data_IF_317569461653
#
_entry.id   IF_317569461653
#
_cell.length_a   1.000
_cell.length_b   1.000
_cell.length_c   1.000
_cell.angle_alpha   90.00
_cell.angle_beta   90.00
_cell.angle_gamma   90.00
#
_symmetry.space_group_name_H-M   'P 1'
#
loop_
_entity.id
_entity.type
_entity.pdbx_description
1 polymer ?
#
# COMPACT_ATOMS: atom_id res chain seq x y z
N UNK A 1 -34.51 -31.50 31.98
CA UNK A 1 -34.09 -30.27 31.77
C UNK A 1 -34.76 -30.60 30.07
N UNK A 2 -35.51 -29.41 30.08
CA UNK A 2 -35.99 -29.31 29.02
C UNK A 2 -34.85 -28.17 27.70
N UNK A 3 -35.27 -27.92 26.91
CA UNK A 3 -33.74 -26.78 25.99
C UNK A 3 -34.85 -25.59 26.72
N UNK A 4 -35.90 -25.10 26.82
CA UNK A 4 -36.00 -24.06 27.28
C UNK A 4 -35.57 -23.22 28.89
N UNK A 5 -35.25 -24.74 29.66
CA UNK A 5 -34.68 -24.69 30.99
C UNK A 5 -32.90 -24.47 30.66
N UNK A 6 -32.11 -24.47 29.90
CA UNK A 6 -30.66 -24.22 29.48
C UNK A 6 -30.68 -22.84 29.14
N UNK A 7 -31.70 -22.15 27.98
CA UNK A 7 -31.19 -20.82 28.13
C UNK A 7 -30.85 -20.01 28.63
N UNK A 8 -31.54 -19.42 30.06
CA UNK A 8 -31.01 -18.48 30.91
C UNK A 8 -29.43 -18.47 31.13
N UNK A 9 -28.78 -19.83 30.84
CA UNK A 9 -27.54 -20.74 31.88
C UNK A 9 -26.63 -20.35 30.39
N UNK A 10 -27.09 -20.35 29.21
CA UNK A 10 -26.27 -20.17 28.16
C UNK A 10 -26.56 -18.61 27.96
N UNK A 11 -27.11 -17.93 28.13
CA UNK A 11 -27.25 -16.46 27.84
C UNK A 11 -26.77 -15.95 28.91
N UNK A 12 -26.76 -16.04 30.52
CA UNK A 12 -25.49 -15.67 31.44
C UNK A 12 -24.17 -15.78 30.89
N UNK A 13 -23.55 -17.18 30.92
CA UNK A 13 -22.34 -17.45 30.14
C UNK A 13 -21.73 -16.41 28.90
N UNK A 14 -23.22 -16.50 28.13
CA UNK A 14 -22.67 -15.68 26.88
C UNK A 14 -22.40 -14.14 27.02
N UNK A 15 -22.98 -13.99 27.93
CA UNK A 15 -22.36 -12.35 28.25
C UNK A 15 -21.64 -12.31 29.59
N UNK A 16 -21.01 -13.25 30.39
CA UNK A 16 -19.69 -13.37 31.09
C UNK A 16 -18.49 -13.38 30.09
N UNK A 17 -18.79 -14.36 29.16
CA UNK A 17 -17.97 -14.68 27.88
C UNK A 17 -17.30 -13.00 26.90
N UNK A 18 -18.52 -12.42 26.97
CA UNK A 18 -18.41 -11.24 26.54
C UNK A 18 -17.87 -10.24 27.25
N UNK A 19 -17.74 -10.49 28.72
CA UNK A 19 -17.64 -9.47 29.66
C UNK A 19 -15.81 -9.19 29.62
N UNK A 20 -15.46 -10.51 29.89
CA UNK A 20 -14.16 -11.39 30.08
C UNK A 20 -13.48 -11.01 28.64
N UNK A 21 -14.23 -11.37 27.53
CA UNK A 21 -13.26 -10.76 26.43
C UNK A 21 -13.27 -9.31 26.37
N UNK A 22 -13.96 -8.70 26.62
CA UNK A 22 -13.69 -6.80 26.10
C UNK A 22 -12.74 -6.86 27.32
N UNK A 23 -12.82 -6.72 29.00
CA UNK A 23 -11.54 -6.44 29.83
C UNK A 23 -10.10 -7.41 29.11
N UNK A 24 -10.10 -8.77 28.65
CA UNK A 24 -8.81 -9.14 28.18
C UNK A 24 -8.39 -7.66 26.99
N UNK A 25 -9.29 -7.04 25.87
CA UNK A 25 -9.26 -6.60 25.15
C UNK A 25 -8.56 -4.99 25.70
N UNK A 26 -9.37 -4.57 26.71
CA UNK A 26 -8.72 -3.63 27.09
C UNK A 26 -7.30 -3.88 27.97
N UNK A 27 -6.86 -4.93 28.73
CA UNK A 27 -5.88 -5.10 29.11
C UNK A 27 -4.56 -4.95 28.07
N UNK A 28 -4.83 -5.89 26.96
CA UNK A 28 -4.22 -5.88 25.72
C UNK A 28 -4.08 -4.35 25.36
N UNK A 29 -4.83 -3.34 25.42
CA UNK A 29 -4.66 -2.08 24.35
C UNK A 29 -3.87 -1.44 25.75
N UNK A 30 -4.16 -1.46 27.38
CA UNK A 30 -2.88 -0.83 28.35
C UNK A 30 -1.73 -1.23 28.08
N UNK A 31 -1.55 -3.05 27.98
CA UNK A 31 -0.46 -3.18 28.00
C UNK A 31 0.72 -2.96 26.86
N UNK A 32 -0.06 -2.91 25.43
CA UNK A 32 0.11 -1.94 24.27
C UNK A 32 0.53 -0.70 24.64
N UNK A 33 1.59 0.10 24.67
CA UNK A 33 2.11 1.23 25.05
C UNK A 33 1.69 2.15 23.33
N UNK A 34 0.75 1.45 23.05
CA UNK A 34 0.70 2.15 21.37
C UNK A 34 -1.08 1.91 20.97
N UNK A 35 -1.62 3.60 21.28
CA UNK A 35 -2.91 3.00 20.88
C UNK A 35 -3.73 2.01 19.57
N UNK A 36 -4.41 1.20 19.58
CA UNK A 36 -4.61 0.20 18.54
C UNK A 36 -5.11 1.22 17.44
N UNK A 37 -6.16 2.12 17.46
CA UNK A 37 -6.37 3.02 16.00
C UNK A 37 -5.37 3.80 15.40
N UNK A 38 -4.21 4.44 16.10
CA UNK A 38 -2.85 5.11 15.45
C UNK A 38 -2.10 3.80 15.07
N UNK A 39 -1.92 2.48 15.68
CA UNK A 39 -1.79 1.10 14.91
C UNK A 39 -1.92 1.18 13.53
N UNK A 40 -3.67 1.34 13.18
CA UNK A 40 -4.48 0.29 12.12
C UNK A 40 -4.30 1.38 11.41
N UNK A 41 -4.05 2.95 11.87
CA UNK A 41 -3.94 3.90 10.69
C UNK A 41 -2.55 3.67 10.44
N UNK A 42 -1.40 3.73 10.99
CA UNK A 42 -0.30 3.29 10.44
C UNK A 42 -0.42 2.60 9.06
N UNK A 43 -0.91 1.57 9.78
CA UNK A 43 -0.77 0.11 8.65
C UNK A 43 -1.52 0.72 7.41
N UNK A 44 -2.76 1.14 7.60
CA UNK A 44 -3.83 1.40 6.51
C UNK A 44 -2.71 2.36 5.69
N UNK A 45 -1.92 3.77 5.85
CA UNK A 45 -0.82 4.36 5.32
C UNK A 45 0.16 3.78 4.82
N UNK A 46 0.84 2.76 5.65
CA UNK A 46 1.38 1.59 4.71
C UNK A 46 1.64 1.03 3.67
N UNK A 47 -0.02 0.99 3.63
CA UNK A 47 -0.42 -0.61 2.53
C UNK A 47 -0.70 0.73 1.45
N UNK A 48 -1.47 1.64 1.57
CA UNK A 48 -1.57 3.24 0.53
C UNK A 48 -0.32 3.86 -0.06
N UNK A 49 1.43 3.81 0.71
CA UNK A 49 2.44 4.04 0.40
C UNK A 49 3.13 3.37 -0.51
N UNK A 50 2.82 1.76 -0.08
CA UNK A 50 3.23 0.67 -0.91
C UNK A 50 2.46 0.51 -2.31
N UNK A 51 1.44 0.76 -2.30
CA UNK A 51 0.39 0.19 -3.60
C UNK A 51 1.04 1.99 -4.55
N UNK A 52 0.97 3.15 -4.08
CA UNK A 52 1.24 4.21 -4.82
C UNK A 52 2.90 3.67 -5.11
N UNK A 53 3.55 3.29 -4.48
CA UNK A 53 5.22 2.95 -4.93
C UNK A 53 4.53 1.87 -6.35
N UNK A 54 4.39 0.80 -5.86
CA UNK A 54 3.76 -0.26 -6.95
C UNK A 54 3.31 0.32 -8.48
N UNK A 55 2.40 1.29 -8.06
CA UNK A 55 1.88 2.14 -9.57
C UNK A 55 2.86 3.14 -10.44
N UNK A 56 4.01 3.67 -9.48
CA UNK A 56 4.95 4.30 -9.82
C UNK A 56 6.07 3.69 -10.53
N UNK A 57 6.12 2.08 -10.36
CA UNK A 57 7.45 0.99 -11.07
C UNK A 57 6.31 0.61 -11.73
N UNK A 58 4.86 0.47 -11.97
CA UNK A 58 4.68 -0.19 -13.51
C UNK A 58 4.77 1.19 -14.18
N UNK A 59 4.33 2.01 -14.18
CA UNK A 59 4.38 3.64 -14.88
C UNK A 59 5.70 3.96 -15.38
N UNK A 60 6.73 3.50 -14.72
CA UNK A 60 8.17 3.27 -14.87
C UNK A 60 8.49 2.21 -16.17
N UNK A 61 7.93 1.23 -15.98
CA UNK A 61 8.16 -0.29 -16.92
C UNK A 61 7.30 0.21 -18.24
N UNK A 62 6.70 0.30 -18.05
CA UNK A 62 5.47 0.66 -19.38
C UNK A 62 6.37 1.90 -19.99
N UNK A 63 6.80 2.77 -19.54
CA UNK A 63 7.38 3.65 -20.25
C UNK A 63 8.49 4.24 -21.02
N UNK A 64 10.12 3.23 -20.22
CA UNK A 64 11.03 2.93 -20.39
C UNK A 64 11.62 1.40 -20.76
N UNK A 65 10.73 0.39 -20.08
CA UNK A 65 10.98 -0.86 -20.67
C UNK A 65 10.50 -1.39 -21.71
N UNK A 66 9.00 -1.33 -21.94
CA UNK A 66 8.25 -1.86 -22.96
C UNK A 66 8.63 -1.47 -24.58
N UNK A 67 9.28 -2.75 -24.88
CA UNK A 67 9.59 -2.81 -26.50
C UNK A 67 9.79 -1.49 -27.59
N UNK A 68 9.34 -1.43 -28.81
CA UNK A 68 9.86 -0.09 -29.41
C UNK A 68 8.99 0.91 -29.50
N UNK A 69 7.43 1.00 -28.71
CA UNK A 69 7.19 2.06 -28.22
C UNK A 69 6.27 1.85 -27.20
N UNK A 70 6.19 2.93 -26.51
CA UNK A 70 5.76 3.54 -24.89
C UNK A 70 4.49 2.80 -24.78
N UNK A 71 3.83 2.35 -23.70
CA UNK A 71 2.54 3.26 -23.24
C UNK A 71 2.52 4.42 -23.51
N UNK A 72 1.10 5.03 -24.01
CA UNK A 72 0.64 6.13 -24.57
C UNK A 72 0.27 6.41 -22.67
N UNK A 73 0.55 7.98 -22.77
CA UNK A 73 -0.01 8.56 -21.41
C UNK A 73 -1.78 8.69 -21.12
N UNK A 74 -2.27 8.37 -22.10
CA UNK A 74 -3.96 8.49 -21.73
C UNK A 74 -4.09 6.97 -21.15
N UNK A 75 -4.12 5.77 -21.76
CA UNK A 75 -4.38 4.56 -21.18
C UNK A 75 -3.90 4.62 -19.68
N UNK A 76 -2.43 5.10 -19.56
CA UNK A 76 -1.77 5.42 -18.00
C UNK A 76 -2.76 5.94 -16.97
N UNK A 77 -3.21 6.79 -17.31
CA UNK A 77 -3.84 8.03 -16.76
C UNK A 77 -4.99 7.26 -15.86
N UNK A 78 -5.54 6.88 -17.26
CA UNK A 78 -7.09 5.88 -17.07
C UNK A 78 -7.03 5.04 -16.15
N UNK A 79 -5.94 4.18 -15.97
CA UNK A 79 -5.59 2.98 -15.15
C UNK A 79 -4.84 3.08 -14.66
N UNK A 80 -4.27 3.97 -13.82
CA UNK A 80 -4.03 4.95 -12.71
C UNK A 80 -4.78 5.34 -11.76
N UNK A 81 -5.31 5.71 -12.30
CA UNK A 81 -6.49 7.24 -11.52
C UNK A 81 -5.43 8.52 -11.68
N UNK A 82 -4.43 8.39 -12.64
CA UNK A 82 -3.74 9.73 -12.25
C UNK A 82 -3.40 10.86 -13.21
N UNK A 83 -3.81 11.95 -13.41
CA UNK A 83 -3.55 12.92 -14.55
C UNK A 83 -2.28 12.52 -15.40
N UNK A 84 -2.73 12.80 -16.35
CA UNK A 84 -1.93 13.23 -17.66
C UNK A 84 -0.30 13.69 -17.16
N UNK A 85 -0.47 14.93 -16.49
CA UNK A 85 0.59 15.49 -16.12
C UNK A 85 1.37 14.82 -14.98
N UNK A 86 0.66 14.12 -14.05
CA UNK A 86 0.96 13.79 -12.87
C UNK A 86 2.07 12.28 -13.30
N UNK A 87 1.72 11.75 -14.59
CA UNK A 87 2.45 10.57 -14.87
C UNK A 87 3.95 10.25 -15.67
N UNK A 88 3.81 11.90 -16.44
CA UNK A 88 5.25 12.60 -16.51
C UNK A 88 6.06 12.59 -15.56
N UNK A 89 5.34 12.69 -13.94
CA UNK A 89 6.45 13.26 -13.10
C UNK A 89 6.29 11.97 -11.71
N UNK A 90 5.84 11.24 -12.01
CA UNK A 90 5.04 10.41 -10.81
C UNK A 90 6.00 9.27 -10.67
N UNK A 91 7.21 8.30 -11.11
CA UNK A 91 8.52 8.04 -11.48
C UNK A 91 9.51 9.10 -11.77
N UNK A 92 11.09 8.21 -10.92
CA UNK A 92 12.09 9.18 -10.70
C UNK A 92 12.85 7.92 -10.98
N UNK A 93 14.52 8.19 -10.86
CA UNK A 93 15.50 7.37 -11.08
C UNK A 93 15.39 5.66 -10.39
N UNK A 94 14.47 5.96 -8.87
CA UNK A 94 14.77 5.00 -7.95
C UNK A 94 13.67 4.43 -8.32
N UNK A 95 12.76 4.27 -8.97
CA UNK A 95 11.81 3.18 -9.35
C UNK A 95 12.44 3.05 -11.00
N UNK A 96 12.97 3.31 -11.50
CA UNK A 96 13.64 2.59 -12.99
C UNK A 96 15.21 1.36 -12.18
N UNK A 97 15.50 2.33 -11.31
CA UNK A 97 16.52 1.45 -10.68
C UNK A 97 16.04 -0.06 -10.34
N UNK A 98 14.85 0.31 -9.66
CA UNK A 98 14.01 -1.27 -8.77
C UNK A 98 13.60 -1.77 -10.15
N UNK A 99 12.59 -1.22 -11.12
CA UNK A 99 12.31 -2.01 -12.35
C UNK A 99 13.12 -2.98 -12.88
N UNK A 100 14.86 -1.93 -13.09
CA UNK A 100 15.58 -2.66 -13.89
C UNK A 100 16.19 -4.08 -13.06
N UNK A 101 16.24 -3.81 -11.64
CA UNK A 101 16.74 -5.16 -10.81
C UNK A 101 15.53 -6.09 -10.79
N UNK A 102 14.20 -5.65 -10.61
CA UNK A 102 13.12 -6.74 -10.69
C UNK A 102 12.98 -7.25 -12.08
N UNK A 103 13.23 -6.73 -13.12
CA UNK A 103 13.18 -7.35 -14.56
C UNK A 103 14.62 -8.42 -14.87
N UNK A 104 15.39 -7.65 -14.67
CA UNK A 104 17.29 -7.59 -15.02
C UNK A 104 17.84 -7.33 -16.25
N UNK A 105 16.98 -5.91 -16.51
CA UNK A 105 16.86 -5.68 -18.09
C UNK A 105 17.14 -4.00 -17.60
N UNK A 106 17.98 -3.39 -18.77
CA UNK A 106 18.38 -1.81 -18.62
C UNK A 106 16.94 -1.39 -19.49
N UNK A 107 16.66 0.37 -18.94
CA UNK A 107 16.06 0.61 -19.72
C UNK A 107 16.26 1.15 -21.31
N UNK A 108 15.11 1.28 -22.41
CA UNK A 108 15.53 1.19 -23.79
C UNK A 108 16.58 2.74 -23.98
N UNK A 109 18.07 2.18 -24.44
CA UNK A 109 18.76 3.22 -23.83
C UNK A 109 18.19 4.40 -25.04
N UNK A 110 17.51 4.20 -25.87
CA UNK A 110 17.21 5.40 -26.81
C UNK A 110 15.99 6.58 -26.48
N UNK A 111 16.01 6.04 -25.25
CA UNK A 111 14.76 6.92 -24.26
C UNK A 111 15.29 7.15 -22.20
N UNK A 112 16.44 7.11 -22.48
CA UNK A 112 17.01 7.21 -20.92
C UNK A 112 16.65 8.64 -20.46
N UNK A 113 16.12 9.01 -19.66
CA UNK A 113 15.69 10.11 -19.39
C UNK A 113 16.80 10.85 -18.89
N UNK A 114 17.28 12.09 -19.50
CA UNK A 114 18.42 13.06 -18.72
C UNK A 114 18.44 12.28 -17.18
N UNK A 115 19.41 11.89 -16.39
CA UNK A 115 19.72 12.28 -15.24
C UNK A 115 19.12 13.32 -14.25
N UNK A 116 18.06 13.56 -13.42
CA UNK A 116 17.90 14.59 -12.71
C UNK A 116 19.18 15.19 -12.84
N UNK A 117 19.65 16.18 -13.29
CA UNK A 117 20.70 17.14 -12.68
C UNK A 117 20.56 17.39 -11.25
N UNK A 118 21.64 16.77 -10.46
CA UNK A 118 22.01 16.82 -8.86
C UNK A 118 21.42 18.26 -9.06
N UNK A 119 20.69 18.74 -7.82
CA UNK A 119 20.37 19.74 -7.40
C UNK A 119 21.00 20.10 -6.37
N UNK A 120 22.38 20.10 -6.96
CA UNK A 120 23.73 20.59 -5.96
C UNK A 120 22.92 22.44 -6.36
N UNK A 121 22.92 23.11 -5.17
CA UNK A 121 23.14 24.10 -4.57
C UNK A 121 22.18 24.85 -3.55
N UNK A 122 22.39 25.05 -2.11
CA UNK A 122 21.79 25.57 -1.44
C UNK A 122 22.42 25.14 0.35
#
# INVERSE_FOLDING_TARGET
MTPEDCFPDALEQALKDREEYAESLQDLCDALKEDPLLVALGNARARKEAAETEIRQLLAYGREFHGGRPYKLEPLAEASGMSLSGIRTAYKDTELEAVALQIDRKPDSRRTRPPAADAARG
#
